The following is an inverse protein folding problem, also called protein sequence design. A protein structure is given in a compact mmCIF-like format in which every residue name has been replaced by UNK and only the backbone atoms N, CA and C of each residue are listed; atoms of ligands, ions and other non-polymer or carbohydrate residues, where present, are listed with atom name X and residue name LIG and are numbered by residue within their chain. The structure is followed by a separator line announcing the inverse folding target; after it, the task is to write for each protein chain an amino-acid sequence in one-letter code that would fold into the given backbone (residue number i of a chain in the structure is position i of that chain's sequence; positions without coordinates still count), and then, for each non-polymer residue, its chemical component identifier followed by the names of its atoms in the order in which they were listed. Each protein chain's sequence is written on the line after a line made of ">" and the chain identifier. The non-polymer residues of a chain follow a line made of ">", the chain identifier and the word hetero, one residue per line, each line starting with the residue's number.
data_IF_924133165350
#
_entry.id   IF_924133165350
#
_cell.length_a   1.000
_cell.length_b   1.000
_cell.length_c   1.000
_cell.angle_alpha   90.00
_cell.angle_beta   90.00
_cell.angle_gamma   90.00
#
_symmetry.space_group_name_H-M   'P 1'
#
loop_
_entity.id
_entity.type
_entity.pdbx_description
1 polymer ?
#
# COMPACT_ATOMS: atom_id res chain seq x y z
N UNK A 1 -11.20 5.64 -46.04
CA UNK A 1 -12.21 5.03 -45.18
C UNK A 1 -11.72 5.46 -43.33
N UNK A 2 -12.44 6.52 -42.88
CA UNK A 2 -12.17 7.19 -41.97
C UNK A 2 -12.48 5.84 -40.38
N UNK A 3 -11.36 5.62 -39.90
CA UNK A 3 -11.10 4.65 -38.96
C UNK A 3 -12.51 5.19 -37.86
N UNK A 4 -13.78 4.81 -37.63
CA UNK A 4 -14.48 5.06 -36.24
C UNK A 4 -13.59 5.35 -35.13
N UNK A 5 -13.70 6.51 -34.71
CA UNK A 5 -12.49 6.54 -33.32
C UNK A 5 -13.13 5.43 -32.09
N UNK A 6 -12.34 4.96 -31.97
CA UNK A 6 -12.48 3.72 -30.66
C UNK A 6 -13.18 5.15 -29.43
N UNK A 7 -14.54 4.47 -28.98
CA UNK A 7 -14.37 5.51 -27.96
C UNK A 7 -14.61 4.36 -26.49
N UNK A 8 -13.93 5.19 -25.86
CA UNK A 8 -13.77 4.64 -24.56
C UNK A 8 -14.57 4.84 -23.18
N UNK A 9 -15.47 3.74 -22.20
CA UNK A 9 -16.31 4.82 -20.96
C UNK A 9 -15.39 5.26 -20.20
N UNK A 10 -13.91 4.89 -19.96
CA UNK A 10 -12.64 5.23 -18.81
C UNK A 10 -11.68 4.89 -19.45
N UNK A 11 -10.83 6.45 -19.12
CA UNK A 11 -9.68 6.57 -19.18
C UNK A 11 -8.71 6.37 -17.73
N UNK A 12 -7.97 5.67 -17.57
CA UNK A 12 -7.25 5.40 -15.91
C UNK A 12 -6.01 5.88 -16.15
N UNK A 13 -5.24 6.92 -15.78
CA UNK A 13 -4.09 7.43 -15.69
C UNK A 13 -3.31 6.28 -14.43
N UNK A 14 -2.64 6.00 -14.68
CA UNK A 14 -1.73 5.51 -13.96
C UNK A 14 -1.74 3.66 -14.13
N UNK A 15 -0.81 3.32 -14.47
CA UNK A 15 -0.24 1.90 -14.96
C UNK A 15 -0.14 1.13 -13.73
N UNK A 16 0.35 1.41 -12.04
CA UNK A 16 0.89 0.88 -11.47
C UNK A 16 -0.12 -0.48 -10.50
N UNK A 17 -0.07 -0.98 -9.86
CA UNK A 17 -0.67 -2.21 -9.19
C UNK A 17 -2.47 -1.74 -9.08
N UNK A 18 -2.54 -0.46 -8.25
CA UNK A 18 -4.21 0.04 -7.96
C UNK A 18 -4.69 0.05 -9.60
N UNK A 19 -3.79 0.98 -10.80
CA UNK A 19 -4.78 1.06 -12.00
C UNK A 19 -5.19 -0.19 -12.46
N UNK A 20 -3.95 -0.58 -12.35
CA UNK A 20 -4.13 -2.38 -13.71
C UNK A 20 -5.51 -3.03 -12.76
N UNK A 21 -5.19 -3.19 -11.46
CA UNK A 21 -6.53 -3.76 -10.62
C UNK A 21 -7.85 -3.23 -11.30
N UNK A 22 -7.71 -2.02 -11.23
CA UNK A 22 -9.09 -0.82 -11.20
C UNK A 22 -9.74 -1.53 -12.78
N UNK A 23 -8.33 -1.55 -13.92
CA UNK A 23 -8.99 -1.62 -14.95
C UNK A 23 -9.44 -3.42 -15.28
N UNK A 24 -8.69 -4.02 -15.17
CA UNK A 24 -9.70 -5.33 -14.39
C UNK A 24 -10.75 -5.78 -14.50
N UNK A 25 -11.07 -5.30 -13.00
CA UNK A 25 -12.40 -5.13 -12.39
C UNK A 25 -13.61 -4.46 -13.43
N UNK A 26 -13.15 -3.66 -14.29
CA UNK A 26 -14.22 -2.55 -14.88
C UNK A 26 -14.13 -3.14 -15.90
N UNK A 27 -13.27 -4.04 -16.55
CA UNK A 27 -13.53 -4.81 -17.83
C UNK A 27 -14.46 -5.65 -18.21
N UNK A 28 -14.44 -6.48 -16.66
CA UNK A 28 -15.51 -7.68 -16.25
C UNK A 28 -16.86 -7.04 -16.51
N UNK A 29 -16.94 -5.95 -16.28
CA UNK A 29 -18.13 -5.15 -16.07
C UNK A 29 -18.58 -4.28 -17.78
N UNK A 30 -17.43 -5.17 -18.76
CA UNK A 30 -17.34 -5.02 -19.98
C UNK A 30 -17.86 -3.27 -20.54
N UNK A 31 -16.98 -2.87 -19.77
CA UNK A 31 -16.45 -0.81 -19.89
C UNK A 31 -15.26 -1.17 -20.62
N UNK A 32 -14.89 -0.70 -21.56
CA UNK A 32 -13.54 -0.55 -22.11
C UNK A 32 -13.42 0.65 -22.04
N UNK A 33 -11.67 0.26 -21.27
CA UNK A 33 -11.09 1.00 -20.48
C UNK A 33 -9.34 1.43 -21.17
N UNK A 34 -9.49 2.44 -21.17
CA UNK A 34 -7.65 3.38 -21.82
C UNK A 34 -7.12 3.33 -20.35
N UNK A 35 -6.02 2.25 -20.57
CA UNK A 35 -5.09 2.13 -19.44
C UNK A 35 -3.37 3.32 -19.69
N UNK A 36 -3.43 4.50 -19.35
CA UNK A 36 -2.07 5.02 -19.21
C UNK A 36 -1.15 5.38 -17.94
N UNK A 37 -0.39 4.55 -19.05
CA UNK A 37 1.23 4.21 -17.76
C UNK A 37 1.15 6.33 -17.20
N UNK A 38 1.83 6.34 -16.15
CA UNK A 38 2.45 7.51 -15.49
C UNK A 38 4.06 7.52 -16.44
N UNK A 39 4.73 8.61 -16.81
CA UNK A 39 5.81 9.18 -17.28
C UNK A 39 6.80 8.05 -16.69
N UNK A 40 7.62 7.55 -17.35
CA UNK A 40 9.01 6.65 -16.52
C UNK A 40 9.73 7.80 -15.98
N UNK A 41 10.32 7.24 -15.02
CA UNK A 41 10.90 8.40 -14.02
C UNK A 41 12.62 8.14 -14.62
N UNK A 42 12.68 9.46 -14.78
CA UNK A 42 14.06 9.78 -16.03
C UNK A 42 15.09 9.14 -15.55
N UNK A 43 15.07 8.06 -14.32
CA UNK A 43 16.89 7.73 -13.97
C UNK A 43 16.79 6.06 -14.21
N UNK A 44 17.87 5.79 -14.60
CA UNK A 44 17.97 4.43 -14.88
C UNK A 44 17.62 3.63 -12.98
N UNK A 45 15.88 3.23 -13.04
CA UNK A 45 15.77 2.68 -11.78
C UNK A 45 16.39 1.57 -11.26
N UNK A 46 16.75 1.76 -10.03
CA UNK A 46 17.15 0.49 -9.39
C UNK A 46 16.24 -0.78 -9.28
N UNK A 47 16.46 -1.87 -8.89
CA UNK A 47 15.76 -3.10 -9.07
C UNK A 47 14.51 -2.57 -7.96
N UNK A 48 13.31 -2.54 -8.04
CA UNK A 48 12.04 -2.37 -7.30
C UNK A 48 12.12 -3.59 -6.05
N UNK A 49 12.91 -3.02 -4.69
CA UNK A 49 13.24 -4.18 -3.22
C UNK A 49 11.55 -4.07 -2.77
N UNK A 50 10.61 -3.18 -3.32
CA UNK A 50 8.96 -2.95 -2.04
C UNK A 50 9.28 -4.53 -2.12
N UNK A 51 7.97 -4.68 -0.89
CA UNK A 51 7.61 -5.99 -0.71
C UNK A 51 6.52 -5.28 -0.32
N UNK A 52 4.77 -5.53 0.21
CA UNK A 52 4.09 -5.14 0.61
C UNK A 52 3.19 -6.21 1.65
N UNK A 53 2.74 -5.75 2.82
CA UNK A 53 1.49 -7.05 3.55
C UNK A 53 0.30 -6.87 2.78
N UNK A 54 0.04 -7.73 2.49
CA UNK A 54 -1.43 -8.13 1.36
C UNK A 54 -2.75 -8.63 2.90
N UNK A 55 -3.18 -8.14 2.71
CA UNK A 55 -4.69 -8.49 4.03
C UNK A 55 -5.63 -9.83 3.06
N UNK A 56 -6.33 -10.71 3.84
CA UNK A 56 -7.20 -11.16 3.11
C UNK A 56 -8.34 -11.19 1.97
N UNK A 57 -8.35 -9.54 2.55
CA UNK A 57 -9.55 -8.94 1.39
C UNK A 57 -8.62 -8.48 -0.12
N UNK A 58 -7.17 -8.22 -0.14
CA UNK A 58 -6.77 -7.82 -0.93
C UNK A 58 -6.58 -8.68 -1.47
N UNK A 59 -5.71 -10.24 -1.07
CA UNK A 59 -5.49 -11.45 -2.07
C UNK A 59 -6.85 -11.69 -2.55
N UNK A 60 -8.10 -12.11 -2.10
CA UNK A 60 -9.45 -12.24 -2.09
C UNK A 60 -9.16 -11.81 -3.81
N UNK A 61 -9.35 -10.37 -3.82
CA UNK A 61 -9.61 -9.62 -4.90
C UNK A 61 -8.73 -10.19 -5.94
N UNK A 62 -7.74 -9.95 -5.69
CA UNK A 62 -6.52 -10.29 -6.89
C UNK A 62 -6.58 -11.73 -7.25
N UNK A 63 -6.85 -12.60 -6.93
CA UNK A 63 -7.12 -14.16 -6.83
C UNK A 63 -8.41 -13.96 -8.05
N UNK A 64 -9.18 -13.57 -7.48
CA UNK A 64 -10.67 -13.53 -7.86
C UNK A 64 -10.23 -12.80 -9.38
N UNK A 65 -9.16 -11.71 -9.69
CA UNK A 65 -8.49 -11.44 -10.98
C UNK A 65 -7.23 -12.28 -11.81
N UNK A 66 -7.19 -13.12 -11.50
CA UNK A 66 -6.21 -14.65 -11.54
C UNK A 66 -4.94 -13.46 -11.54
N UNK A 67 -4.52 -12.40 -11.01
CA UNK A 67 -3.25 -12.44 -10.93
C UNK A 67 -2.98 -11.85 -9.32
N UNK A 68 -3.02 -13.05 -8.58
CA UNK A 68 -1.98 -13.49 -7.01
C UNK A 68 -0.66 -13.78 -7.71
N UNK A 69 0.18 -13.58 -6.89
CA UNK A 69 1.38 -14.20 -6.93
C UNK A 69 1.97 -15.51 -7.05
N UNK A 70 2.64 -16.56 -7.62
CA UNK A 70 3.24 -17.70 -7.29
C UNK A 70 3.68 -17.72 -5.70
N UNK A 71 3.28 -18.98 -5.37
CA UNK A 71 3.82 -19.27 -3.48
C UNK A 71 5.63 -18.34 -3.22
N UNK A 72 5.98 -18.38 -4.30
CA UNK A 72 7.85 -18.11 -3.98
C UNK A 72 7.71 -16.79 -4.28
N UNK A 73 6.64 -15.57 -4.49
CA UNK A 73 6.52 -14.49 -4.21
C UNK A 73 5.31 -13.96 -3.15
N UNK A 74 4.79 -14.52 -2.63
CA UNK A 74 4.04 -14.67 -1.95
C UNK A 74 3.85 -15.22 -0.65
N UNK A 75 4.44 -14.90 0.28
CA UNK A 75 5.10 -15.69 1.59
C UNK A 75 4.01 -15.31 2.48
N UNK A 76 3.05 -16.33 3.18
CA UNK A 76 2.30 -15.97 4.63
C UNK A 76 2.99 -15.85 5.72
N UNK A 77 2.17 -15.03 6.56
CA UNK A 77 2.69 -14.41 7.95
C UNK A 77 1.95 -15.04 8.80
N UNK A 78 2.67 -16.35 9.53
CA UNK A 78 1.60 -16.85 10.56
C UNK A 78 1.46 -15.98 11.84
N UNK A 79 2.53 -15.20 12.04
CA UNK A 79 2.97 -15.04 13.33
C UNK A 79 3.43 -12.94 12.91
N UNK A 80 2.90 -12.22 13.58
CA UNK A 80 3.51 -11.07 13.96
C UNK A 80 3.76 -10.64 15.18
N UNK A 81 5.22 -10.62 15.91
CA UNK A 81 5.95 -10.24 16.68
C UNK A 81 5.92 -8.55 16.75
N UNK A 82 5.68 -7.37 17.76
CA UNK A 82 5.86 -6.03 17.93
C UNK A 82 6.62 -6.33 19.24
N UNK A 83 7.50 -5.47 19.09
CA UNK A 83 8.42 -5.21 20.06
C UNK A 83 8.67 -3.80 20.67
N UNK A 84 8.63 -3.40 21.54
CA UNK A 84 8.55 -1.85 22.31
C UNK A 84 9.91 -1.33 22.60
N UNK A 85 10.37 -0.36 22.75
CA UNK A 85 11.56 -0.27 23.28
C UNK A 85 12.31 -0.70 24.78
N UNK A 86 11.31 -0.68 25.18
CA UNK A 86 11.42 -1.27 26.69
C UNK A 86 10.99 -2.76 27.23
N UNK A 87 11.24 -3.56 26.32
CA UNK A 87 10.66 -5.16 26.49
C UNK A 87 9.28 -5.10 26.53
N UNK A 88 8.38 -4.24 26.31
CA UNK A 88 6.92 -4.67 26.00
C UNK A 88 6.89 -5.38 24.66
N UNK A 89 6.04 -6.65 24.61
CA UNK A 89 6.17 -7.36 23.34
C UNK A 89 4.76 -7.78 23.22
N UNK A 90 3.95 -7.42 21.97
CA UNK A 90 2.61 -8.26 21.38
C UNK A 90 3.04 -9.02 20.13
N UNK A 91 2.41 -10.13 20.79
CA UNK A 91 2.50 -11.04 19.46
C UNK A 91 0.97 -11.62 18.84
N UNK A 92 0.08 -11.52 17.63
CA UNK A 92 -0.66 -12.13 16.99
C UNK A 92 0.12 -13.17 16.18
N UNK A 93 -1.05 -14.60 16.49
CA UNK A 93 -0.65 -15.76 15.81
C UNK A 93 -2.01 -15.48 15.02
N UNK A 94 -1.95 -16.37 13.75
CA UNK A 94 -3.48 -16.56 13.03
C UNK A 94 -3.66 -18.11 13.15
N UNK A 95 -3.52 -18.98 13.90
CA UNK A 95 -4.26 -20.14 14.71
C UNK A 95 -5.21 -19.52 15.69
N UNK A 96 -5.03 -19.04 15.97
CA UNK A 96 -6.24 -18.74 17.31
C UNK A 96 -7.45 -17.89 16.88
N UNK A 97 -7.01 -17.09 15.38
CA UNK A 97 -7.74 -16.27 15.03
C UNK A 97 -8.84 -17.20 13.75
N UNK A 98 -8.31 -18.50 14.08
CA UNK A 98 -9.18 -19.36 12.75
C UNK A 98 -8.72 -19.00 11.33
N UNK A 99 -7.33 -18.52 10.94
CA UNK A 99 -7.25 -17.83 9.69
C UNK A 99 -5.76 -19.03 9.08
N UNK A 100 -5.28 -19.05 8.26
CA UNK A 100 -4.22 -19.31 7.99
C UNK A 100 -3.11 -18.79 7.69
N UNK A 101 -3.15 -17.26 7.65
CA UNK A 101 -2.36 -16.08 8.02
C UNK A 101 -2.83 -15.33 8.14
N UNK A 102 -1.88 -14.11 8.98
CA UNK A 102 -2.77 -12.92 9.04
C UNK A 102 -2.62 -11.81 7.79
N UNK A 103 -1.42 -12.14 7.00
CA UNK A 103 -1.53 -11.51 5.79
C UNK A 103 -0.42 -11.96 4.79
N UNK A 104 0.06 -11.71 3.47
CA UNK A 104 0.77 -11.86 2.98
C UNK A 104 1.56 -11.18 3.04
N UNK A 105 3.07 -11.03 2.16
CA UNK A 105 4.20 -10.76 1.89
C UNK A 105 4.26 -10.89 0.86
N UNK A 106 4.20 -9.50 -0.05
CA UNK A 106 3.88 -9.52 -1.43
C UNK A 106 5.40 -8.97 -2.49
N UNK A 107 5.76 -9.36 -3.31
CA UNK A 107 6.95 -9.60 -4.35
C UNK A 107 6.35 -7.93 -4.79
N UNK A 108 6.64 -6.63 -5.44
CA UNK A 108 5.69 -6.03 -5.82
C UNK A 108 6.31 -5.91 -7.27
N UNK A 109 7.38 -6.53 -7.57
CA UNK A 109 7.54 -6.74 -8.64
C UNK A 109 7.18 -7.79 -9.96
N UNK A 110 6.99 -9.02 -8.53
CA UNK A 110 5.89 -10.36 -9.06
C UNK A 110 4.37 -9.89 -9.48
N UNK A 111 3.84 -9.14 -8.20
CA UNK A 111 2.88 -9.11 -8.55
C UNK A 111 2.26 -7.94 -9.57
N UNK A 112 3.09 -7.24 -10.12
CA UNK A 112 3.19 -5.99 -11.12
C UNK A 112 3.48 -7.01 -12.43
N UNK A 113 4.01 -7.86 -12.36
CA UNK A 113 4.19 -8.65 -13.58
C UNK A 113 2.57 -9.64 -14.05
N UNK A 114 2.37 -9.92 -12.96
CA UNK A 114 0.76 -10.80 -13.13
C UNK A 114 -0.08 -9.78 -13.63
N UNK A 115 -0.34 -9.19 -13.04
CA UNK A 115 -1.07 -7.77 -13.26
C UNK A 115 -0.84 -6.93 -14.94
N UNK A 116 0.17 -6.96 -15.18
CA UNK A 116 0.75 -6.85 -16.74
C UNK A 116 0.12 -7.76 -17.61
N UNK A 117 0.34 -9.11 -17.09
CA UNK A 117 -0.29 -10.26 -18.14
C UNK A 117 -1.59 -10.27 -18.18
N UNK A 118 -2.62 -10.18 -17.23
CA UNK A 118 -3.67 -10.38 -16.79
C UNK A 118 -4.55 -8.99 -17.79
N UNK A 119 -3.49 -8.11 -18.07
CA UNK A 119 -3.88 -6.65 -18.53
C UNK A 119 -3.63 -6.93 -20.42
N UNK A 120 -2.51 -7.34 -20.55
CA UNK A 120 -2.22 -8.17 -21.90
C UNK A 120 -3.29 -8.81 -22.48
N UNK A 121 -4.17 -9.88 -21.80
CA UNK A 121 -5.16 -10.78 -22.16
C UNK A 121 -6.82 -10.21 -22.39
N UNK A 122 -6.72 -8.91 -21.78
CA UNK A 122 -7.81 -8.91 -21.47
C UNK A 122 -8.38 -7.56 -22.52
N UNK A 123 -9.34 -7.87 -23.40
CA UNK A 123 -9.85 -7.25 -24.86
C UNK A 123 -10.29 -5.83 -24.33
N UNK A 124 -11.11 -5.63 -23.37
CA UNK A 124 -11.73 -5.01 -22.96
C UNK A 124 -10.56 -3.44 -21.99
N UNK A 125 -9.33 -3.50 -22.25
CA UNK A 125 -8.22 -2.93 -21.87
C UNK A 125 -7.40 -2.33 -22.87
N UNK A 126 -7.06 -0.90 -23.17
CA UNK A 126 -6.30 -0.70 -24.08
C UNK A 126 -5.17 -0.11 -23.60
N UNK A 127 -4.02 -0.48 -23.47
CA UNK A 127 -2.92 0.96 -23.43
C UNK A 127 -2.73 1.63 -24.19
N UNK A 128 -2.75 2.88 -23.63
CA UNK A 128 -2.61 4.01 -24.30
C UNK A 128 -1.22 4.98 -23.93
N UNK A 129 -0.50 5.35 -24.75
CA UNK A 129 0.71 6.24 -24.69
C UNK A 129 0.53 7.67 -23.87
N UNK A 130 -0.53 7.96 -24.23
CA UNK A 130 -1.23 9.09 -24.21
C UNK A 130 -2.23 8.92 -23.36
N UNK A 131 -3.41 10.43 -22.54
CA UNK A 131 -4.61 10.49 -22.18
C UNK A 131 -6.00 10.65 -23.12
N UNK A 132 -6.23 9.52 -23.65
CA UNK A 132 -7.78 9.98 -24.17
C UNK A 132 -9.37 10.33 -23.00
N UNK A 133 -9.71 11.11 -24.37
CA UNK A 133 -11.06 11.15 -23.87
C UNK A 133 -12.32 9.92 -23.67
N UNK A 134 -12.57 10.21 -22.38
CA UNK A 134 -13.35 9.09 -22.16
C UNK A 134 -14.67 10.25 -21.01
N UNK A 135 -15.92 9.86 -20.95
CA UNK A 135 -16.42 10.61 -20.13
C UNK A 135 -16.11 10.33 -18.81
N UNK A 136 -15.41 9.17 -17.99
CA UNK A 136 -15.09 9.21 -16.87
C UNK A 136 -13.26 9.14 -17.08
N UNK A 137 -12.44 10.10 -16.22
CA UNK A 137 -10.75 9.80 -15.66
C UNK A 137 -10.95 9.08 -14.63
N UNK A 138 -10.10 8.23 -13.95
CA UNK A 138 -9.55 7.84 -12.53
C UNK A 138 -7.66 8.02 -12.68
N UNK A 139 -7.98 8.72 -11.86
CA UNK A 139 -6.54 8.75 -11.28
C UNK A 139 -5.61 7.97 -10.58
N UNK A 140 -4.45 7.39 -10.84
CA UNK A 140 -3.85 6.14 -9.82
C UNK A 140 -2.66 6.38 -10.33
N UNK A 141 -2.57 7.34 -10.44
CA UNK A 141 -0.97 7.95 -10.68
C UNK A 141 0.03 8.11 -9.38
N UNK A 142 -0.54 7.41 -8.15
CA UNK A 142 -0.05 7.41 -6.86
C UNK A 142 0.70 9.28 -6.38
N UNK A 143 1.47 8.70 -5.30
CA UNK A 143 1.97 10.39 -5.00
C UNK A 143 2.19 12.05 -5.65
N UNK A 144 2.94 11.22 -6.90
CA UNK A 144 3.48 12.30 -7.49
C UNK A 144 2.11 12.93 -8.53
N UNK A 145 1.07 12.58 -8.38
CA UNK A 145 -0.07 12.88 -9.72
C UNK A 145 0.17 13.96 -10.04
N UNK A 146 0.45 14.15 -11.16
CA UNK A 146 0.31 16.18 -11.89
C UNK A 146 -1.37 16.13 -12.34
N UNK A 147 -2.03 15.17 -12.50
CA UNK A 147 -3.74 15.26 -13.14
C UNK A 147 -4.20 15.88 -11.67
N UNK A 148 -4.02 14.98 -10.53
CA UNK A 148 -4.72 15.87 -9.59
C UNK A 148 -4.71 17.20 -9.53
N UNK A 149 -3.15 17.72 -10.16
CA UNK A 149 -3.51 19.41 -9.68
C UNK A 149 -3.78 19.71 -11.10
N UNK A 150 -4.29 19.03 -12.05
CA UNK A 150 -4.41 19.51 -13.26
C UNK A 150 -5.95 19.90 -13.12
N UNK A 151 -6.91 18.71 -12.05
CA UNK A 151 -8.18 18.44 -11.70
C UNK A 151 -8.25 19.73 -10.69
N UNK A 152 -7.31 20.36 -9.90
CA UNK A 152 -7.57 21.39 -8.96
C UNK A 152 -7.92 20.62 -7.41
N UNK A 153 -7.70 19.61 -7.56
CA UNK A 153 -7.74 19.05 -6.01
C UNK A 153 -6.28 19.26 -5.62
N UNK A 154 -6.14 19.73 -4.32
CA UNK A 154 -5.28 20.66 -3.23
C UNK A 154 -5.05 18.75 -2.74
N UNK A 155 -3.92 19.16 -2.27
CA UNK A 155 -2.92 17.79 -1.57
C UNK A 155 -2.55 18.45 -0.16
N UNK A 156 -3.48 18.31 0.58
CA UNK A 156 -2.68 18.42 2.12
C UNK A 156 -1.41 17.32 2.45
N UNK A 157 -0.50 17.68 2.90
CA UNK A 157 0.82 17.12 2.81
C UNK A 157 1.26 17.44 4.16
N UNK A 158 1.03 16.50 5.45
CA UNK A 158 1.74 16.45 6.66
C UNK A 158 3.15 15.91 6.68
N UNK A 159 4.34 16.57 6.39
CA UNK A 159 5.56 15.76 6.19
C UNK A 159 5.44 15.07 8.04
N UNK A 160 6.33 13.90 7.86
CA UNK A 160 7.28 13.46 9.02
C UNK A 160 8.83 13.81 8.86
N UNK A 161 9.30 13.85 10.20
CA UNK A 161 10.49 14.01 10.20
C UNK A 161 11.46 12.76 9.75
N UNK A 162 10.62 12.24 9.25
CA UNK A 162 11.33 10.51 9.21
C UNK A 162 11.50 10.01 7.49
N UNK A 163 12.01 9.15 7.30
CA UNK A 163 12.29 8.18 6.04
C UNK A 163 12.30 7.07 6.22
N UNK A 164 11.80 6.49 5.39
CA UNK A 164 11.81 5.11 5.04
C UNK A 164 13.18 4.33 4.61
N UNK A 165 13.91 3.67 4.72
CA UNK A 165 14.86 2.63 4.30
C UNK A 165 14.26 1.46 3.76
N UNK A 166 14.60 1.14 2.91
CA UNK A 166 14.33 -0.59 2.23
C UNK A 166 15.18 -1.23 1.30
N UNK A 167 15.56 -2.23 1.68
CA UNK A 167 16.36 -3.22 1.40
C UNK A 167 15.62 -4.62 1.09
N UNK A 168 16.64 -5.85 1.22
CA UNK A 168 16.74 -7.00 1.29
C UNK A 168 17.75 -7.82 1.91
N UNK A 169 17.55 -8.43 3.16
CA UNK A 169 18.65 -9.54 3.26
C UNK A 169 18.72 -10.99 3.60
N UNK A 170 19.71 -11.66 3.12
CA UNK A 170 19.54 -13.01 3.54
C UNK A 170 20.22 -13.00 5.34
N UNK A 171 19.00 -13.81 5.85
CA UNK A 171 19.28 -13.84 7.28
C UNK A 171 20.25 -15.45 7.36
N UNK A 172 20.97 -15.77 8.52
CA UNK A 172 21.66 -16.45 9.22
C UNK A 172 20.71 -17.80 9.22
N UNK A 173 19.28 -17.01 10.34
CA UNK A 173 18.67 -18.24 10.55
C UNK A 173 16.83 -18.34 9.78
N UNK A 174 16.25 -18.95 9.77
CA UNK A 174 14.81 -18.63 8.62
C UNK A 174 14.10 -17.78 9.69
N UNK A 175 13.33 -16.97 9.02
CA UNK A 175 12.09 -16.08 9.65
C UNK A 175 10.93 -17.29 10.19
N UNK A 176 10.76 -18.03 9.68
CA UNK A 176 9.49 -19.09 10.38
C UNK A 176 8.47 -18.39 9.59
N UNK A 177 8.13 -17.75 9.14
CA UNK A 177 6.81 -16.97 8.77
C UNK A 177 6.09 -15.70 9.64
N UNK A 178 7.66 -15.54 10.38
CA UNK A 178 6.84 -14.01 11.26
C UNK A 178 7.29 -12.92 10.65
N UNK A 179 6.51 -11.99 10.71
CA UNK A 179 6.57 -10.91 10.54
C UNK A 179 7.21 -9.99 11.84
N UNK A 180 8.25 -9.56 11.85
CA UNK A 180 9.11 -8.52 12.93
C UNK A 180 8.80 -7.46 12.76
N UNK A 181 8.73 -6.53 14.22
CA UNK A 181 8.49 -5.06 14.13
C UNK A 181 8.93 -4.53 15.53
N UNK A 182 10.21 -3.91 15.34
CA UNK A 182 10.75 -3.43 16.15
C UNK A 182 10.75 -1.43 16.42
N UNK A 183 9.96 -1.14 17.51
CA UNK A 183 9.47 0.04 18.35
C UNK A 183 10.95 0.80 18.52
N UNK A 184 11.79 1.30 17.91
CA UNK A 184 12.97 1.99 18.26
C UNK A 184 13.04 3.55 19.01
N UNK A 185 14.01 4.04 19.71
CA UNK A 185 13.74 5.36 20.04
C UNK A 185 14.00 6.32 19.10
N UNK A 186 14.34 5.84 17.86
CA UNK A 186 14.55 6.75 16.68
C UNK A 186 13.88 6.28 15.57
N UNK A 187 12.96 4.99 15.69
CA UNK A 187 11.98 4.96 14.49
C UNK A 187 11.78 3.41 14.93
N UNK A 188 11.18 3.30 13.47
CA UNK A 188 10.73 1.57 13.51
C UNK A 188 11.45 1.09 12.61
N UNK A 189 12.03 -0.57 12.49
CA UNK A 189 12.18 -1.30 11.70
C UNK A 189 11.13 -2.13 11.94
N UNK A 190 10.95 -2.93 10.90
CA UNK A 190 10.42 -3.79 10.41
C UNK A 190 10.99 -4.52 9.32
N UNK A 191 11.12 -6.41 9.47
CA UNK A 191 11.62 -7.61 8.65
C UNK A 191 10.30 -8.22 8.09
N UNK A 192 10.08 -8.46 7.02
CA UNK A 192 8.89 -8.72 6.81
C UNK A 192 9.29 -10.37 5.90
N UNK A 193 8.76 -11.39 5.80
CA UNK A 193 9.33 -13.10 5.64
C UNK A 193 9.15 -12.91 3.76
N UNK A 194 10.35 -12.85 3.02
CA UNK A 194 10.38 -13.30 1.92
C UNK A 194 10.65 -14.61 1.63
N UNK A 195 10.03 -14.84 0.28
CA UNK A 195 9.58 -16.53 -0.27
C UNK A 195 11.33 -16.87 -0.66
N UNK A 196 11.49 -18.16 -1.11
CA UNK A 196 12.62 -18.85 -0.87
C UNK A 196 12.91 -20.18 -0.21
N UNK A 197 13.76 -21.00 -0.76
CA UNK A 197 13.47 -22.64 -0.26
C UNK A 197 14.17 -22.60 1.04
N UNK A 198 15.08 -21.61 1.57
CA UNK A 198 15.66 -21.70 2.97
C UNK A 198 15.01 -20.96 3.75
N UNK A 199 13.55 -20.45 3.38
CA UNK A 199 12.93 -19.16 4.24
C UNK A 199 14.11 -18.21 5.58
N UNK A 200 15.13 -17.91 5.00
CA UNK A 200 15.63 -16.68 5.43
C UNK A 200 16.04 -15.65 4.69
N UNK A 201 15.01 -15.44 3.90
CA UNK A 201 14.54 -13.86 3.16
C UNK A 201 14.27 -13.21 3.50
N UNK A 202 13.86 -11.88 4.21
CA UNK A 202 13.76 -10.68 4.51
C UNK A 202 13.33 -9.38 3.88
N UNK A 203 12.25 -8.93 3.41
CA UNK A 203 12.38 -7.43 3.15
C UNK A 203 12.29 -6.44 4.58
N UNK A 204 13.21 -5.73 4.92
CA UNK A 204 13.57 -4.91 5.39
C UNK A 204 13.03 -3.25 5.13
N UNK A 205 12.43 -2.60 6.10
CA UNK A 205 11.62 -1.42 6.38
C UNK A 205 11.78 -1.10 7.53
N UNK A 206 13.13 0.51 7.69
CA UNK A 206 13.65 0.67 8.43
C UNK A 206 13.11 2.50 8.15
N UNK A 207 12.27 3.08 8.67
CA UNK A 207 11.57 4.35 9.51
C UNK A 207 12.59 4.78 10.65
N UNK A 208 13.39 6.08 10.25
CA UNK A 208 14.71 6.87 11.08
C UNK A 208 14.19 8.38 10.72
N UNK A 209 14.85 8.60 11.49
CA UNK A 209 15.18 10.31 11.53
C UNK A 209 15.82 10.66 10.59
N UNK A 210 15.24 11.97 9.55
CA UNK A 210 15.29 12.37 8.66
C UNK A 210 17.18 12.68 8.84
N UNK A 211 17.41 13.19 9.84
CA UNK A 211 18.41 13.62 9.50
C UNK A 211 19.36 12.44 10.03
N UNK A 212 19.47 11.02 10.16
CA UNK A 212 20.22 9.63 10.14
C UNK A 212 20.45 9.60 8.66
N UNK A 213 19.37 9.65 7.68
CA UNK A 213 19.20 8.77 6.34
C UNK A 213 20.45 8.70 5.39
N UNK A 214 21.32 10.11 5.67
CA UNK A 214 22.20 10.42 5.10
C UNK A 214 23.31 9.19 5.25
N UNK A 215 23.66 9.45 6.56
CA UNK A 215 24.97 8.46 7.39
C UNK A 215 24.84 6.59 6.97
N UNK A 216 23.26 6.48 7.32
CA UNK A 216 22.99 5.22 6.91
C UNK A 216 22.94 4.80 5.53
N UNK A 217 22.56 5.32 4.77
CA UNK A 217 22.43 5.45 2.96
C UNK A 217 24.13 5.12 2.62
N UNK A 218 24.88 5.92 3.42
CA UNK A 218 26.65 6.08 3.27
C UNK A 218 27.41 5.04 3.72
N UNK A 219 26.92 4.35 4.75
CA UNK A 219 27.73 2.80 4.85
C UNK A 219 27.59 1.92 3.93
N UNK A 220 28.97 1.47 4.14
CA UNK A 220 29.18 0.15 3.42
C UNK A 220 28.51 -1.06 4.07
N UNK A 221 27.93 -2.01 3.02
CA UNK A 221 27.15 -2.83 3.21
C UNK A 221 27.22 -4.09 4.79
N UNK A 222 28.37 -4.06 4.59
CA UNK A 222 28.93 -4.98 6.18
C UNK A 222 28.37 -4.12 7.50
N UNK A 223 28.28 -2.33 7.62
CA UNK A 223 28.02 -1.86 8.33
C UNK A 223 27.04 -1.44 8.47
N UNK A 224 25.88 -1.58 7.65
CA UNK A 224 24.70 -1.22 7.44
C UNK A 224 24.22 -2.30 8.01
N UNK A 225 24.68 -3.96 7.57
CA UNK A 225 24.06 -5.16 7.72
C UNK A 225 24.14 -5.27 9.85
N UNK A 226 25.37 -4.73 9.94
CA UNK A 226 25.14 -4.54 11.83
C UNK A 226 24.84 -3.71 11.95
N UNK A 227 24.47 -2.37 11.63
CA UNK A 227 23.56 -1.33 12.24
C UNK A 227 21.95 -2.39 12.46
N UNK A 228 21.44 -3.24 11.48
CA UNK A 228 20.73 -4.10 11.04
C UNK A 228 20.16 -4.70 12.73
N UNK A 229 21.31 -5.42 12.44
CA UNK A 229 21.57 -6.92 13.64
C UNK A 229 21.75 -6.08 14.85
N UNK A 230 21.68 -4.91 15.31
CA UNK A 230 21.81 -4.28 16.37
C UNK A 230 20.43 -4.00 16.92
N UNK A 231 19.56 -3.47 15.54
CA UNK A 231 18.82 -2.45 15.84
C UNK A 231 17.49 -3.97 15.86
N UNK A 232 17.50 -4.85 15.40
CA UNK A 232 17.04 -6.02 15.77
C UNK A 232 17.33 -7.08 16.74
N UNK A 233 18.05 -6.76 17.24
CA UNK A 233 18.74 -7.39 18.75
C UNK A 233 18.90 -8.91 18.36
N UNK A 234 19.62 -9.14 17.24
CA UNK A 234 20.05 -10.47 16.56
C UNK A 234 19.03 -11.15 15.86
N UNK A 235 17.88 -10.95 16.34
CA UNK A 235 16.47 -11.94 16.15
C UNK A 235 16.82 -12.95 15.48
N UNK A 236 17.81 -12.79 13.58
CA UNK A 236 17.38 -13.47 12.92
C UNK A 236 19.29 -13.63 12.54
N UNK A 237 19.48 -13.62 13.37
CA UNK A 237 21.26 -14.11 13.10
C UNK A 237 22.14 -12.78 12.51
N UNK A 238 23.38 -13.46 11.56
CA UNK A 238 24.08 -12.66 10.70
C UNK A 238 22.98 -11.86 9.53
N UNK A 239 23.50 -10.91 9.16
CA UNK A 239 22.46 -10.30 7.81
C UNK A 239 23.54 -10.21 6.73
N UNK A 240 23.00 -10.66 5.85
CA UNK A 240 23.71 -10.04 4.30
C UNK A 240 23.01 -9.24 3.66
N UNK A 241 23.69 -8.37 2.89
CA UNK A 241 22.53 -7.55 1.74
C UNK A 241 22.70 -8.25 0.84
N UNK A 242 21.03 -8.36 0.01
CA UNK A 242 20.90 -8.71 -1.11
C UNK A 242 20.62 -7.78 -2.01
N UNK A 243 20.31 -6.72 -1.82
CA UNK A 243 19.64 -5.65 -3.51
C UNK A 243 20.04 -4.24 -2.43
N UNK A 244 20.08 -3.32 -3.60
CA UNK A 244 20.45 -1.75 -3.33
C UNK A 244 19.52 -1.71 -2.19
N UNK A 245 19.76 -0.19 -1.99
CA UNK A 245 19.20 0.19 -0.60
C UNK A 245 17.93 1.48 -1.44
N UNK A 246 17.06 1.74 -0.68
CA UNK A 246 16.28 2.55 -1.45
C UNK A 246 15.58 3.49 -0.26
N UNK A 247 15.26 4.90 -0.31
CA UNK A 247 14.77 5.80 0.78
C UNK A 247 13.83 6.88 0.14
N UNK A 248 13.05 6.96 0.97
CA UNK A 248 11.92 8.19 0.55
C UNK A 248 11.28 8.18 2.10
N UNK A 249 10.95 9.78 1.88
CA UNK A 249 10.46 10.91 2.80
C UNK A 249 9.09 10.00 3.15
N UNK A 250 8.96 9.75 4.62
CA UNK A 250 7.51 9.78 5.15
C UNK A 250 6.42 11.02 5.40
N UNK A 251 5.34 10.62 4.90
CA UNK A 251 4.47 12.06 4.93
C UNK A 251 2.69 10.94 5.34
N UNK A 252 1.97 11.69 6.11
CA UNK A 252 0.32 12.00 5.63
C UNK A 252 -0.03 13.13 4.55
N UNK A 253 -0.99 12.28 3.26
CA UNK A 253 -1.57 13.25 2.71
C UNK A 253 -2.67 13.06 2.29
N UNK A 254 -3.25 13.60 2.11
CA UNK A 254 -5.13 13.10 1.49
C UNK A 254 -5.15 14.80 0.65
N UNK A 255 -6.13 13.95 -0.61
CA UNK A 255 -6.98 15.39 -1.05
C UNK A 255 -8.15 15.84 -0.48
N UNK A 256 -7.95 17.34 -0.74
CA UNK A 256 -9.43 18.02 -0.13
C UNK A 256 -10.79 17.31 -1.06
N UNK A 257 -10.93 16.52 -2.34
CA UNK A 257 -12.36 16.33 -2.70
C UNK A 257 -11.33 14.96 -3.67
N UNK A 258 -12.37 14.22 -3.94
CA UNK A 258 -11.87 12.80 -4.87
C UNK A 258 -12.24 12.68 -6.11
N UNK A 259 -13.60 13.23 -6.56
CA UNK A 259 -14.28 13.40 -7.36
C UNK A 259 -14.86 14.90 -8.15
N UNK A 260 -14.89 15.20 -9.40
CA UNK A 260 -15.37 16.26 -9.66
C UNK A 260 -15.41 16.02 -11.14
N UNK A 261 -15.94 17.47 -11.55
CA UNK A 261 -16.65 17.45 -12.97
C UNK A 261 -15.06 18.44 -13.59
N UNK A 262 -14.94 18.19 -15.11
CA UNK A 262 -13.99 19.50 -15.73
C UNK A 262 -15.06 19.84 -16.54
N UNK A 263 -15.07 21.02 -16.52
CA UNK A 263 -15.60 22.00 -18.12
C UNK A 263 -15.38 21.66 -19.33
N UNK A 264 -16.49 21.03 -19.92
CA UNK A 264 -16.22 20.86 -21.67
C UNK A 264 -16.58 21.53 -22.25
N UNK A 265 -15.92 21.73 -23.20
CA UNK A 265 -16.25 22.84 -24.41
C UNK A 265 -17.00 22.38 -25.51
N UNK A 266 -18.62 22.43 -25.52
CA UNK A 266 -19.10 22.02 -25.73
C UNK A 266 -19.65 20.59 -26.30
N UNK A 267 -19.60 19.34 -25.20
CA UNK A 267 -19.51 18.47 -24.84
C UNK A 267 -20.05 18.17 -24.03
N UNK A 268 -21.17 16.95 -23.59
CA UNK A 268 -21.35 15.97 -22.07
C UNK A 268 -20.27 16.09 -21.02
N UNK A 269 -20.16 16.94 -19.84
CA UNK A 269 -19.76 16.73 -18.44
C UNK A 269 -18.91 15.75 -18.45
N UNK A 270 -17.90 15.93 -18.40
CA UNK A 270 -16.33 14.75 -18.01
C UNK A 270 -16.56 14.79 -16.55
N UNK A 271 -16.34 14.04 -16.20
CA UNK A 271 -15.75 13.62 -14.69
C UNK A 271 -14.49 13.10 -14.45
N UNK A 272 -14.01 13.01 -13.31
CA UNK A 272 -12.78 13.07 -12.48
C UNK A 272 -13.12 12.01 -11.20
N UNK A 273 -12.10 11.14 -11.15
CA UNK A 273 -11.90 10.72 -9.37
C UNK A 273 -10.69 9.97 -9.23
N UNK A 274 -10.22 9.78 -8.08
CA UNK A 274 -9.04 9.74 -7.47
C UNK A 274 -9.06 8.15 -6.98
N UNK A 275 -8.22 7.71 -6.96
CA UNK A 275 -8.23 6.65 -6.37
C UNK A 275 -6.24 5.97 -5.50
N UNK A 276 -6.39 5.35 -4.70
CA UNK A 276 -4.82 4.50 -3.81
C UNK A 276 -4.30 6.02 -3.71
N UNK A 277 -2.78 6.20 -3.68
CA UNK A 277 -2.15 7.02 -3.57
C UNK A 277 -2.22 8.62 -3.91
N UNK A 278 -2.90 8.69 -5.34
CA UNK A 278 -3.70 9.69 -5.91
C UNK A 278 -4.44 10.60 -5.07
N UNK A 279 -5.62 10.16 -3.65
CA UNK A 279 -6.34 10.31 -3.33
C UNK A 279 -5.68 10.95 -1.24
N UNK A 280 -5.01 9.75 -1.08
CA UNK A 280 -4.68 9.57 -0.11
C UNK A 280 -3.02 8.82 0.34
N UNK A 281 -2.21 9.21 0.85
CA UNK A 281 -0.93 8.35 1.33
C UNK A 281 -1.32 8.42 2.99
N UNK A 282 -0.86 7.36 3.61
CA UNK A 282 -0.94 7.03 5.11
C UNK A 282 0.80 6.80 5.65
N UNK A 283 0.77 6.79 6.56
CA UNK A 283 2.13 6.16 7.00
C UNK A 283 1.93 4.68 7.14
N UNK A 284 3.28 4.49 6.65
CA UNK A 284 3.04 2.77 6.40
C UNK A 284 3.94 1.89 7.32
N UNK A 285 3.11 2.75 9.00
CA UNK A 285 3.53 1.64 10.01
C UNK A 285 2.90 0.16 10.01
N UNK A 286 1.86 -0.16 9.09
CA UNK A 286 1.57 -1.07 9.03
C UNK A 286 1.41 -1.74 7.27
N UNK A 287 2.39 -1.19 6.41
CA UNK A 287 2.39 -1.82 5.51
C UNK A 287 1.15 -1.58 4.42
N UNK A 288 0.44 -0.74 5.28
CA UNK A 288 -1.63 -1.00 4.53
C UNK A 288 -1.70 -0.09 3.32
N UNK A 289 -0.83 0.92 3.11
CA UNK A 289 -1.28 1.66 1.84
C UNK A 289 -1.60 1.06 0.42
N UNK A 290 -1.00 0.30 0.28
CA UNK A 290 -1.66 -0.59 -1.09
C UNK A 290 -2.80 -1.49 -0.70
N UNK A 291 -2.76 -2.01 0.85
CA UNK A 291 -4.78 -2.74 0.56
C UNK A 291 -5.74 -1.72 0.42
N UNK A 292 -5.30 0.19 1.04
CA UNK A 292 -6.19 0.95 0.96
C UNK A 292 -6.72 1.34 -0.20
N UNK A 293 -5.51 1.35 -1.04
CA UNK A 293 -5.52 1.69 -2.56
C UNK A 293 -6.41 0.45 -3.38
N UNK A 294 -6.54 -0.77 -2.95
CA UNK A 294 -6.68 -1.87 -3.62
C UNK A 294 -8.61 -1.82 -3.15
N UNK A 295 -8.65 -1.40 -1.53
CA UNK A 295 -9.63 -1.45 -1.30
C UNK A 295 -10.87 0.03 -1.80
N UNK A 296 -9.95 1.13 -2.41
CA UNK A 296 -10.30 1.95 -3.22
C UNK A 296 -10.90 1.86 -4.61
N UNK A 297 -10.40 0.87 -5.35
CA UNK A 297 -10.83 0.44 -6.52
C UNK A 297 -11.62 -0.37 -6.42
N UNK A 298 -11.79 -1.60 -5.73
CA UNK A 298 -13.13 -2.52 -5.25
C UNK A 298 -14.52 -1.84 -4.67
N UNK A 299 -14.18 -0.70 -4.41
CA UNK A 299 -15.30 0.24 -3.84
C UNK A 299 -15.17 1.02 -4.94
N UNK A 300 -14.98 1.66 -5.82
CA UNK A 300 -15.29 2.21 -7.16
C UNK A 300 -15.93 1.19 -8.36
N UNK A 301 -15.39 0.10 -8.32
CA UNK A 301 -15.88 -0.84 -9.19
C UNK A 301 -17.32 -1.04 -8.58
N UNK A 302 -17.43 -1.14 -7.53
CA UNK A 302 -18.89 -1.87 -7.17
C UNK A 302 -19.66 -1.18 -7.24
N UNK A 303 -19.71 0.32 -6.80
CA UNK A 303 -20.43 1.67 -7.02
C UNK A 303 -20.77 1.63 -8.67
N UNK A 304 -20.32 1.52 -9.67
CA UNK A 304 -19.64 1.74 -10.96
C UNK A 304 -20.56 0.45 -11.41
N UNK A 305 -20.54 -1.45 -10.97
CA UNK A 305 -21.08 -2.15 -11.21
C UNK A 305 -22.67 -2.05 -10.77
N UNK A 306 -23.20 -1.24 -9.67
CA UNK A 306 -24.58 -1.23 -9.18
C UNK A 306 -24.97 0.18 -9.39
N UNK A 307 -24.59 1.03 -10.67
CA UNK A 307 -25.83 1.74 -11.06
C UNK A 307 -27.03 1.00 -12.05
N UNK A 308 -27.72 2.29 -12.13
CA UNK A 308 -28.64 2.38 -12.76
C UNK A 308 -28.55 2.27 -14.27
N UNK A 309 -28.74 1.28 -15.21
CA UNK A 309 -28.52 1.33 -16.47
C UNK A 309 -28.60 2.37 -17.29
N UNK A 310 -29.23 3.72 -17.07
CA UNK A 310 -29.35 4.89 -17.79
C UNK A 310 -28.69 5.98 -16.99
N UNK A 311 -27.82 5.48 -15.87
CA UNK A 311 -26.71 6.09 -15.70
C UNK A 311 -25.38 5.90 -16.14
N UNK A 312 -24.40 7.34 -16.64
CA UNK A 312 -23.56 7.31 -16.38
C UNK A 312 -22.33 6.96 -15.82
N UNK A 313 -21.40 6.30 -16.30
CA UNK A 313 -20.26 6.03 -15.35
C UNK A 313 -19.88 7.78 -14.84
N UNK A 314 -19.88 8.62 -15.60
CA UNK A 314 -19.70 9.92 -14.97
C UNK A 314 -20.66 10.55 -14.14
N UNK A 315 -21.83 9.72 -13.45
CA UNK A 315 -22.56 10.57 -12.53
C UNK A 315 -22.06 11.03 -11.63
N UNK A 316 -21.99 12.31 -10.46
CA UNK A 316 -21.11 12.71 -10.18
C UNK A 316 -21.88 12.18 -8.90
N UNK A 317 -23.32 11.75 -8.83
CA UNK A 317 -23.90 11.40 -6.96
C UNK A 317 -23.50 10.08 -7.16
N UNK A 318 -22.79 8.69 -7.97
CA UNK A 318 -21.68 7.75 -7.54
C UNK A 318 -20.35 8.07 -7.21
N UNK A 319 -19.69 8.95 -8.17
CA UNK A 319 -18.22 9.31 -7.51
C UNK A 319 -18.76 9.34 -6.39
N UNK A 320 -19.62 10.58 -6.04
CA UNK A 320 -19.77 11.43 -4.19
C UNK A 320 -20.04 10.26 -3.46
N UNK A 321 -20.82 9.15 -3.89
CA UNK A 321 -21.08 7.70 -3.19
C UNK A 321 -19.54 7.21 -2.78
N UNK A 322 -18.91 7.09 -3.85
CA UNK A 322 -17.94 6.12 -3.71
C UNK A 322 -16.46 7.16 -2.59
N UNK A 323 -16.61 8.54 -2.70
CA UNK A 323 -16.04 9.50 -2.18
C UNK A 323 -16.20 9.58 -0.79
N UNK A 324 -17.47 9.22 -0.09
CA UNK A 324 -17.72 9.70 0.93
C UNK A 324 -17.70 8.12 1.43
N UNK A 325 -18.08 6.62 1.22
CA UNK A 325 -17.90 5.57 1.24
C UNK A 325 -16.16 5.73 1.99
N UNK A 326 -15.18 5.80 1.05
CA UNK A 326 -14.10 5.41 1.31
C UNK A 326 -13.30 6.48 2.23
N UNK A 327 -13.88 7.84 2.42
CA UNK A 327 -13.25 8.78 3.73
C UNK A 327 -14.01 8.48 4.77
N UNK A 328 -15.19 8.01 5.00
CA UNK A 328 -15.25 7.66 6.15
C UNK A 328 -14.22 6.01 6.32
N UNK A 329 -14.16 5.10 5.91
CA UNK A 329 -13.72 3.61 5.82
C UNK A 329 -12.11 4.32 6.49
N UNK A 330 -11.82 5.70 6.28
CA UNK A 330 -10.05 5.40 6.46
C UNK A 330 -9.90 6.41 7.78
N UNK A 331 -11.21 7.17 8.51
CA UNK A 331 -11.32 8.06 9.03
C UNK A 331 -10.52 7.12 10.89
N UNK A 332 -11.19 5.81 10.93
CA UNK A 332 -10.85 5.19 12.11
C UNK A 332 -9.38 4.86 12.21
N UNK A 333 -8.80 4.45 11.11
CA UNK A 333 -7.17 4.13 11.00
C UNK A 333 -6.50 5.10 11.00
N UNK A 334 -6.90 6.55 10.33
CA UNK A 334 -6.06 7.74 10.58
C UNK A 334 -5.86 8.14 12.03
N UNK A 335 -6.69 7.84 12.67
CA UNK A 335 -6.96 8.09 14.11
C UNK A 335 -6.04 6.90 14.53
N UNK A 336 -6.47 6.06 14.62
CA UNK A 336 -5.10 4.95 15.42
C UNK A 336 -3.69 5.20 14.91
N UNK A 337 -3.79 5.17 13.47
CA UNK A 337 -2.03 5.65 12.66
C UNK A 337 -1.27 6.88 13.68
N UNK A 338 -2.23 8.36 13.75
CA UNK A 338 -1.67 9.43 14.25
C UNK A 338 -1.51 9.20 16.07
N UNK A 339 -2.70 8.53 16.65
CA UNK A 339 -2.57 8.50 18.12
C UNK A 339 -1.23 7.70 18.51
N UNK A 340 -1.12 6.31 17.51
CA UNK A 340 0.43 5.78 17.96
C UNK A 340 1.39 6.43 17.37
N UNK A 341 1.67 6.99 16.65
CA UNK A 341 2.62 7.99 15.97
C UNK A 341 2.70 9.16 17.00
N UNK A 342 1.71 9.28 18.13
CA UNK A 342 2.35 10.81 18.75
C UNK A 342 2.38 9.86 19.78
N UNK A 343 2.28 8.84 20.25
CA UNK A 343 2.56 7.92 21.41
C UNK A 343 3.74 7.65 21.59
N UNK A 344 4.18 6.85 20.38
CA UNK A 344 5.74 6.63 20.10
C UNK A 344 6.83 7.85 20.16
N UNK A 345 6.14 9.02 19.31
CA UNK A 345 7.08 9.94 19.11
C UNK A 345 7.30 10.59 20.43
N UNK A 346 7.09 10.40 21.72
CA UNK A 346 7.15 11.43 23.20
C UNK A 346 8.22 10.29 23.70
N UNK A 347 9.54 11.29 24.28
CA UNK A 347 10.43 10.17 24.74
C UNK A 347 10.34 10.48 26.63
N UNK A 348 9.47 11.19 26.50
CA UNK A 348 9.41 11.68 28.02
C UNK A 348 8.99 10.21 28.99
N UNK A 349 9.73 10.01 30.48
CA UNK A 349 9.19 8.71 30.66
C UNK A 349 7.94 8.35 31.41
N UNK A 350 6.53 9.50 31.53
CA UNK A 350 5.71 8.85 31.72
C UNK A 350 4.82 8.49 30.27
N UNK A 351 5.31 8.77 29.03
CA UNK A 351 4.83 8.17 27.66
C UNK A 351 5.06 6.80 27.59
N UNK A 352 6.65 6.49 28.22
CA UNK A 352 7.10 5.45 28.47
C UNK A 352 6.63 4.18 28.88
N UNK A 353 6.30 4.87 30.14
CA UNK A 353 5.44 3.82 31.00
C UNK A 353 4.33 3.56 30.60
N UNK A 354 3.92 4.09 29.93
CA UNK A 354 2.09 4.72 29.83
C UNK A 354 2.07 3.47 28.18
N UNK A 355 3.46 3.44 27.15
CA UNK A 355 3.46 2.34 26.14
C UNK A 355 3.56 0.81 26.56
N UNK A 356 4.49 0.64 27.57
CA UNK A 356 4.61 -0.32 27.97
C UNK A 356 3.86 -0.96 28.93
N UNK A 357 2.83 -0.12 29.63
CA UNK A 357 1.49 -0.67 30.38
C UNK A 357 0.30 -0.96 29.41
N UNK A 358 0.40 0.01 28.62
CA UNK A 358 -0.21 -0.10 27.35
C UNK A 358 -0.21 -1.75 26.37
N UNK A 359 0.93 -1.76 26.22
CA UNK A 359 1.54 -2.97 24.97
C UNK A 359 1.20 -3.74 26.24
N UNK A 360 1.57 -4.09 27.23
CA UNK A 360 1.26 -5.63 27.98
C UNK A 360 -0.46 -5.87 28.23
N UNK A 361 -1.02 -4.30 28.47
CA UNK A 361 -2.67 -4.75 28.92
C UNK A 361 -3.32 -4.79 27.49
N UNK A 362 -3.10 -4.73 26.43
CA UNK A 362 -3.34 -4.67 25.31
C UNK A 362 -3.19 -6.56 24.94
N UNK A 363 -1.53 -6.90 25.46
CA UNK A 363 -1.01 -8.46 24.99
C UNK A 363 -2.09 -9.18 25.70
N UNK A 364 -2.40 -8.99 27.12
CA UNK A 364 -3.35 -9.51 27.68
C UNK A 364 -5.20 -9.31 28.02
N UNK A 365 -5.64 -8.47 26.73
CA UNK A 365 -7.04 -8.26 26.33
C UNK A 365 -7.38 -8.81 25.80
N UNK A 366 -7.07 -10.19 25.35
CA UNK A 366 -8.18 -11.37 24.42
C UNK A 366 -9.09 -10.54 23.19
N UNK A 367 -10.22 -10.31 23.78
CA UNK A 367 -11.28 -9.93 22.91
C UNK A 367 -10.92 -8.49 22.29
N UNK A 368 -10.22 -7.53 22.46
CA UNK A 368 -9.62 -6.38 22.31
C UNK A 368 -8.82 -6.27 21.03
N UNK A 369 -7.61 -7.50 21.40
CA UNK A 369 -6.66 -7.86 20.56
C UNK A 369 -7.47 -8.29 19.47
N UNK A 370 -8.27 -9.23 19.66
CA UNK A 370 -8.78 -10.22 18.42
C UNK A 370 -9.12 -9.16 17.77
N UNK A 371 -10.10 -8.34 18.10
CA UNK A 371 -11.13 -7.40 17.42
C UNK A 371 -9.84 -6.04 16.21
N UNK A 372 -8.48 -6.15 16.91
CA UNK A 372 -7.53 -5.25 16.12
C UNK A 372 -7.28 -5.89 15.15
N UNK A 373 -6.99 -7.12 15.64
CA UNK A 373 -6.28 -8.15 14.31
C UNK A 373 -6.94 -8.48 12.98
N UNK A 374 -8.29 -8.79 13.57
CA UNK A 374 -9.51 -9.44 12.44
C UNK A 374 -9.54 -7.44 11.64
N UNK A 375 -9.66 -6.72 12.21
CA UNK A 375 -9.61 -5.16 11.12
C UNK A 375 -8.23 -5.10 10.84
N UNK A 376 -7.17 -5.26 11.13
CA UNK A 376 -5.78 -5.29 10.28
C UNK A 376 -6.14 -6.59 8.75
N UNK A 377 -6.64 -7.75 9.28
CA UNK A 377 -6.31 -8.57 8.47
C UNK A 377 -7.70 -8.26 7.19
N UNK A 378 -8.83 -7.18 7.37
CA UNK A 378 -9.75 -6.50 6.12
C UNK A 378 -10.77 -7.49 6.57
N UNK A 379 -10.92 -8.46 7.45
CA UNK A 379 -12.26 -9.11 8.07
C UNK A 379 -13.27 -8.09 8.52
N UNK A 380 -14.56 -8.12 8.35
CA UNK A 380 -15.59 -7.78 8.98
C UNK A 380 -16.31 -8.05 10.13
#
# INVERSE_FOLDING_TARGET
>A
MAGMAQTFDICIRGAGIVGKTLALLLARERLKVALVPAPAPSSTAAADVRAYALNTASRQLLESLRSWPDAEHATAVRQMQVQGDQGGAVVFDAEPQGVDALAWIVDVPALEARLAEAVRFQPQVEVMDAPVAAPLTVVCEGRASSTRAEFGARFDITPYAQHAIATRVRCEHPHGQVARQWFLPDGILAFLPLGGPAGNSVAVVWSVQQEQVTSLMALPPEAFTQALQTASQQALGTLTLCADRATWPLQLAKADRWCGSTPAAGVSPRSWVLAGDAAHNVHPLAGQGLNLGLADVQALAEVLRTRDYWRSVADQRLLRRYERERKAALLPMGLATDGLQQLFARQEAPWQALRNWGMKGFESSGPLKDFVARRAMGMR
#
